data_IF_716288482562
#
_entry.id   IF_716288482562
#
_cell.length_a   1.000
_cell.length_b   1.000
_cell.length_c   1.000
_cell.angle_alpha   90.00
_cell.angle_beta   90.00
_cell.angle_gamma   90.00
#
_symmetry.space_group_name_H-M   'P 1'
#
loop_
_entity.id
_entity.type
_entity.pdbx_description
1 polymer ?
#
# COMPACT_ATOMS: atom_id res chain seq x y z
N UNK A 1 -5.94 31.26 5.96
CA UNK A 1 -4.70 30.82 6.20
C UNK A 1 -5.18 29.15 5.82
N UNK A 2 -4.60 28.22 4.70
CA UNK A 2 -4.71 27.32 3.89
C UNK A 2 -3.89 26.20 4.21
N UNK A 3 -4.26 24.51 4.13
CA UNK A 3 -3.01 23.90 4.77
C UNK A 3 -3.33 23.27 3.49
N UNK A 4 -2.25 22.52 3.03
CA UNK A 4 -1.85 21.91 1.81
C UNK A 4 -1.72 20.55 2.68
N UNK A 5 -2.26 19.44 2.29
CA UNK A 5 -2.82 18.00 3.38
C UNK A 5 -2.26 17.26 2.04
N UNK A 6 -1.64 15.91 2.40
CA UNK A 6 -0.96 15.00 1.39
C UNK A 6 -0.85 13.56 2.46
N UNK A 7 -1.78 12.44 1.90
CA UNK A 7 -2.03 11.47 2.82
C UNK A 7 -2.29 10.63 1.86
N UNK A 8 -1.83 9.52 1.52
CA UNK A 8 -1.85 8.21 0.46
C UNK A 8 -2.82 8.42 -0.58
N UNK A 9 -3.51 8.77 -1.18
CA UNK A 9 -4.57 9.24 -2.18
C UNK A 9 -4.83 10.28 -2.77
N UNK A 10 -4.97 11.02 -0.80
CA UNK A 10 -5.72 12.35 -0.80
C UNK A 10 -4.57 13.45 -0.77
N UNK A 11 -4.63 14.37 -1.53
CA UNK A 11 -4.24 15.49 -2.00
C UNK A 11 -5.23 16.60 -2.39
N UNK A 12 -5.05 17.63 -1.39
CA UNK A 12 -6.27 18.73 -1.35
C UNK A 12 -5.63 19.76 -0.25
N UNK A 13 -6.49 20.83 -0.15
CA UNK A 13 -5.93 22.23 0.60
C UNK A 13 -7.15 22.56 1.20
N UNK A 14 -7.00 22.66 2.79
CA UNK A 14 -7.95 23.32 3.25
C UNK A 14 -7.38 24.34 3.57
N UNK A 15 -8.80 25.40 4.12
CA UNK A 15 -9.17 26.67 4.68
C UNK A 15 -8.91 26.73 5.90
N UNK A 16 -9.05 25.58 7.19
CA UNK A 16 -9.06 25.44 8.07
C UNK A 16 -8.81 24.33 9.19
N UNK A 17 -8.12 24.69 10.18
CA UNK A 17 -7.18 23.46 10.65
C UNK A 17 -8.43 22.41 10.97
N UNK A 18 -9.47 22.87 11.52
CA UNK A 18 -10.48 21.61 12.17
C UNK A 18 -10.33 20.82 11.14
N UNK A 19 -10.75 21.29 9.43
CA UNK A 19 -10.83 20.08 8.75
C UNK A 19 -9.73 19.00 8.53
N UNK A 20 -8.72 19.52 9.03
CA UNK A 20 -6.95 18.86 8.89
C UNK A 20 -7.23 18.05 9.68
N UNK A 21 -7.34 17.94 10.93
CA UNK A 21 -7.48 17.68 12.14
C UNK A 21 -8.43 16.65 11.96
N UNK A 22 -9.80 16.58 11.65
CA UNK A 22 -10.33 15.37 11.67
C UNK A 22 -9.92 14.52 10.52
N UNK A 23 -8.78 15.09 9.47
CA UNK A 23 -8.54 13.43 8.62
C UNK A 23 -7.22 13.03 8.75
N UNK A 24 -6.93 14.07 9.72
CA UNK A 24 -5.08 13.66 10.30
C UNK A 24 -4.75 12.34 10.79
N UNK A 25 -5.63 12.38 11.58
CA UNK A 25 -5.65 11.01 12.58
C UNK A 25 -5.64 9.80 11.66
N UNK A 26 -6.76 10.01 10.32
CA UNK A 26 -7.11 8.56 9.69
C UNK A 26 -6.49 8.26 8.86
N UNK A 27 -5.05 9.07 9.01
CA UNK A 27 -4.27 8.86 7.88
C UNK A 27 -2.76 8.43 8.41
N UNK A 28 -1.71 7.40 8.24
CA UNK A 28 -0.42 7.41 8.69
C UNK A 28 0.12 8.02 7.75
N UNK A 29 1.48 8.91 8.59
CA UNK A 29 2.28 10.02 8.42
C UNK A 29 1.32 11.25 7.08
N UNK A 30 0.67 11.94 7.36
CA UNK A 30 -0.26 12.84 6.94
C UNK A 30 0.99 14.04 6.56
N UNK A 31 1.47 14.57 5.39
CA UNK A 31 2.27 15.89 5.34
C UNK A 31 1.01 16.63 5.24
N UNK A 32 1.70 17.78 5.80
CA UNK A 32 1.12 18.97 5.65
C UNK A 32 1.10 20.53 5.94
N UNK A 33 1.12 21.22 5.42
CA UNK A 33 1.85 22.24 5.48
C UNK A 33 0.86 23.81 5.26
N UNK A 34 1.24 24.45 6.29
CA UNK A 34 0.19 25.95 6.58
C UNK A 34 1.00 26.71 4.96
N UNK A 35 0.28 27.55 4.82
CA UNK A 35 0.31 29.01 3.70
C UNK A 35 -0.46 29.91 3.96
N UNK A 36 -0.25 31.54 3.28
CA UNK A 36 -0.92 32.47 3.53
C UNK A 36 -2.05 32.80 2.51
N UNK A 37 -1.49 32.24 1.45
CA UNK A 37 -2.23 31.81 0.15
C UNK A 37 -2.83 30.74 0.03
N UNK A 38 -3.85 30.45 -0.92
CA UNK A 38 -4.40 28.93 -1.60
C UNK A 38 -3.55 28.35 -2.52
N UNK A 39 -2.96 29.56 -3.61
CA UNK A 39 -2.42 29.22 -4.56
C UNK A 39 -0.86 28.75 -4.01
N UNK A 40 -0.39 29.27 -3.23
CA UNK A 40 0.66 28.54 -2.81
C UNK A 40 0.71 27.17 -2.18
N UNK A 41 -0.87 27.00 -1.54
CA UNK A 41 -0.91 26.11 -0.90
C UNK A 41 -0.86 24.99 -2.08
N UNK A 42 -2.02 25.32 -3.49
CA UNK A 42 -2.15 24.43 -4.50
C UNK A 42 -0.91 23.98 -5.28
N UNK A 43 -0.05 25.17 -5.11
CA UNK A 43 1.20 24.94 -6.11
C UNK A 43 2.29 23.87 -5.13
N UNK A 44 2.23 23.93 -3.74
CA UNK A 44 2.46 22.45 -3.03
C UNK A 44 2.07 21.40 -3.48
N UNK A 45 0.38 21.15 -3.37
CA UNK A 45 0.13 19.98 -3.33
C UNK A 45 0.16 19.77 -4.68
N UNK A 46 0.31 20.57 -5.83
CA UNK A 46 0.70 20.06 -7.20
C UNK A 46 2.01 19.52 -7.18
N UNK A 47 2.77 20.17 -6.66
CA UNK A 47 4.16 19.91 -7.16
C UNK A 47 4.68 18.73 -6.20
N UNK A 48 3.94 18.30 -4.92
CA UNK A 48 4.34 16.91 -4.23
C UNK A 48 3.43 16.02 -4.50
N UNK A 49 2.16 16.07 -4.76
CA UNK A 49 0.93 14.83 -5.03
C UNK A 49 1.45 14.08 -5.75
N UNK A 50 1.78 12.84 -5.60
CA UNK A 50 2.06 11.47 -6.06
C UNK A 50 0.98 11.45 -7.24
N UNK A 51 1.07 11.51 -8.66
CA UNK A 51 0.39 11.07 -9.59
C UNK A 51 0.06 9.85 -9.51
N UNK A 52 -1.34 9.45 -9.29
CA UNK A 52 -2.06 8.51 -9.57
C UNK A 52 -1.46 7.36 -10.57
N UNK A 53 -0.87 7.88 -11.69
CA UNK A 53 0.10 7.33 -13.08
C UNK A 53 1.29 6.92 -12.70
N UNK A 54 1.94 6.35 -12.09
CA UNK A 54 2.39 5.42 -11.73
C UNK A 54 3.59 5.28 -12.77
N UNK A 55 4.59 6.25 -12.94
CA UNK A 55 5.89 6.10 -13.80
C UNK A 55 7.24 7.13 -12.68
N UNK A 56 6.78 7.85 -11.68
CA UNK A 56 7.98 8.49 -11.06
C UNK A 56 7.61 8.95 -9.86
N UNK A 57 8.03 7.50 -9.26
CA UNK A 57 8.27 7.86 -7.68
C UNK A 57 9.85 8.46 -7.51
N UNK A 58 10.59 9.01 -8.32
CA UNK A 58 11.70 9.67 -8.35
C UNK A 58 11.38 11.18 -7.92
N UNK A 59 10.30 11.84 -7.73
CA UNK A 59 10.19 13.16 -7.33
C UNK A 59 9.77 13.47 -5.68
N UNK A 60 9.75 12.56 -5.28
CA UNK A 60 10.03 12.09 -3.71
C UNK A 60 11.52 11.77 -3.30
N UNK A 61 12.22 12.67 -3.88
CA UNK A 61 13.57 12.92 -3.14
C UNK A 61 13.31 13.11 -2.01
N UNK A 62 14.41 11.90 -0.87
CA UNK A 62 15.00 11.95 0.42
C UNK A 62 13.78 12.52 1.69
N UNK A 63 13.29 13.30 1.25
CA UNK A 63 11.87 13.94 2.71
C UNK A 63 10.68 12.51 2.67
N UNK A 64 10.53 12.22 1.92
CA UNK A 64 9.43 10.79 2.41
C UNK A 64 9.82 9.16 1.55
N UNK A 65 11.34 9.13 1.72
CA UNK A 65 11.39 7.99 0.94
C UNK A 65 10.80 6.51 2.50
N UNK A 66 9.29 6.91 2.03
CA UNK A 66 8.82 5.38 2.99
C UNK A 66 9.20 4.08 2.22
N UNK A 67 9.35 3.35 2.96
CA UNK A 67 10.01 2.32 2.73
C UNK A 67 8.64 1.52 1.56
N UNK A 68 9.28 1.02 0.22
CA UNK A 68 8.56 0.41 -0.44
C UNK A 68 8.57 -1.43 -0.96
N UNK A 69 7.39 -1.65 -0.34
CA UNK A 69 7.23 -3.45 -0.90
C UNK A 69 6.83 -3.79 -2.50
N UNK A 70 7.78 -4.34 -2.86
CA UNK A 70 6.59 -5.21 -3.98
C UNK A 70 6.68 -6.22 -3.53
N UNK A 71 5.11 -6.32 -3.45
CA UNK A 71 4.28 -8.03 -2.95
C UNK A 71 4.07 -8.77 -4.39
N UNK A 72 4.46 -9.96 -4.75
CA UNK A 72 4.06 -10.89 -5.53
C UNK A 72 4.00 -11.77 -4.68
N UNK A 73 2.57 -12.60 -4.74
CA UNK A 73 1.98 -14.07 -4.35
C UNK A 73 1.90 -14.95 -5.18
N UNK A 74 1.69 -16.69 -4.76
CA UNK A 74 0.93 -17.64 -5.36
C UNK A 74 0.19 -18.14 -4.62
N UNK A 75 -0.53 -18.48 -4.86
CA UNK A 75 -1.75 -19.45 -4.06
C UNK A 75 -1.41 -21.19 -4.83
N UNK A 76 -1.43 -21.98 -3.86
CA UNK A 76 -0.94 -23.10 -4.14
C UNK A 76 -1.10 -24.38 -3.13
N UNK A 77 -1.92 -25.45 -3.42
CA UNK A 77 -1.98 -26.43 -2.89
C UNK A 77 -2.15 -26.31 -0.97
N UNK A 78 -2.83 -24.93 -0.82
CA UNK A 78 -3.17 -25.00 0.55
C UNK A 78 -2.47 -23.49 1.37
N UNK A 79 -1.00 -23.44 0.50
CA UNK A 79 -0.25 -22.75 0.90
C UNK A 79 -0.12 -21.48 0.08
N UNK A 80 0.26 -20.37 0.25
CA UNK A 80 0.34 -18.53 0.09
C UNK A 80 1.79 -18.47 -0.29
N UNK A 81 2.33 -18.43 -1.24
CA UNK A 81 4.14 -18.20 -1.36
C UNK A 81 3.95 -16.57 -1.97
N UNK A 82 4.63 -16.09 -1.01
CA UNK A 82 5.13 -14.42 -1.25
C UNK A 82 6.41 -14.71 -1.68
N UNK A 83 6.70 -13.51 -2.47
CA UNK A 83 8.04 -12.95 -2.66
C UNK A 83 7.51 -11.71 -2.49
N UNK A 84 8.73 -10.90 -2.34
CA UNK A 84 8.70 -9.46 -1.13
C UNK A 84 10.05 -8.72 -1.48
N UNK A 85 10.27 -7.76 -2.44
CA UNK A 85 10.84 -7.32 -3.23
C UNK A 85 10.50 -5.64 -2.71
N UNK A 86 12.25 -5.52 -1.43
CA UNK A 86 11.99 -3.90 -1.18
C UNK A 86 13.16 -3.23 -1.96
N UNK A 87 12.43 -2.16 -1.80
CA UNK A 87 13.10 -1.01 -2.88
C UNK A 87 13.37 0.43 -1.62
N UNK A 88 14.58 1.39 -2.07
CA UNK A 88 14.72 2.48 -1.78
C UNK A 88 15.04 2.51 0.32
N UNK A 89 14.90 1.19 1.01
CA UNK A 89 15.63 1.61 2.17
C UNK A 89 16.73 0.74 1.86
N UNK A 90 17.73 1.16 2.93
CA UNK A 90 19.46 1.01 3.32
C UNK A 90 19.69 -0.62 3.76
N UNK A 91 18.62 -0.63 5.10
CA UNK A 91 18.48 -1.76 6.02
C UNK A 91 17.43 -2.96 4.92
N UNK A 92 17.85 -3.66 5.57
CA UNK A 92 16.08 -5.08 4.87
C UNK A 92 15.41 -4.70 6.39
N UNK A 93 13.79 -4.59 5.82
CA UNK A 93 13.02 -4.60 6.99
C UNK A 93 12.80 -6.34 7.59
N UNK A 94 12.83 -7.15 6.90
CA UNK A 94 12.53 -8.57 7.21
C UNK A 94 13.61 -9.31 8.12
N UNK A 95 13.72 -9.70 9.14
CA UNK A 95 14.89 -10.45 9.85
C UNK A 95 13.88 -12.05 9.74
N UNK A 96 15.51 -13.01 9.96
CA UNK A 96 15.70 -14.27 9.74
C UNK A 96 15.29 -15.05 11.14
N UNK A 97 14.60 -14.25 12.02
CA UNK A 97 13.68 -14.83 13.19
C UNK A 97 12.96 -15.39 13.11
N UNK A 98 12.05 -15.33 11.70
CA UNK A 98 10.91 -16.41 11.68
C UNK A 98 11.12 -17.21 10.54
N UNK A 99 11.00 -18.52 10.80
CA UNK A 99 11.35 -19.57 10.05
C UNK A 99 10.79 -19.42 8.98
N UNK A 100 9.57 -19.03 8.81
CA UNK A 100 8.55 -18.69 7.63
C UNK A 100 9.13 -18.20 6.48
N UNK A 101 10.08 -17.16 6.63
CA UNK A 101 10.70 -15.93 6.16
C UNK A 101 12.16 -16.69 5.77
N UNK A 102 12.08 -16.55 4.56
CA UNK A 102 13.78 -16.53 3.52
C UNK A 102 14.24 -15.62 3.17
N UNK A 103 15.17 -14.82 3.64
CA UNK A 103 15.71 -13.66 3.24
C UNK A 103 17.09 -13.85 2.48
N UNK A 104 17.06 -13.04 0.97
CA UNK A 104 18.41 -12.95 0.13
C UNK A 104 18.52 -11.07 0.24
N UNK A 105 19.52 -10.87 1.24
CA UNK A 105 20.04 -9.57 1.93
C UNK A 105 20.76 -9.06 0.28
N UNK A 106 21.18 -9.27 -0.51
CA UNK A 106 22.13 -9.07 -1.69
C UNK A 106 20.96 -8.34 -2.76
N UNK A 107 19.91 -8.77 -2.65
CA UNK A 107 18.92 -8.60 -3.83
C UNK A 107 17.76 -8.19 -3.44
N UNK A 108 17.40 -7.68 -1.85
CA UNK A 108 16.58 -7.64 -0.94
C UNK A 108 14.99 -8.23 -1.24
N UNK A 109 15.18 -9.40 -1.18
CA UNK A 109 14.27 -9.92 -1.50
C UNK A 109 13.70 -11.16 -0.45
N UNK A 110 12.54 -10.85 0.59
CA UNK A 110 11.90 -12.50 1.03
C UNK A 110 11.22 -13.20 0.13
N UNK A 111 11.54 -14.05 0.77
CA UNK A 111 10.16 -15.29 0.53
C UNK A 111 10.09 -15.78 1.80
N UNK A 112 8.47 -16.02 1.67
CA UNK A 112 7.59 -15.80 2.77
C UNK A 112 6.82 -17.29 2.68
N UNK A 113 6.51 -18.04 3.17
CA UNK A 113 5.35 -19.35 2.64
C UNK A 113 4.06 -19.29 4.00
N UNK A 114 3.22 -19.17 3.97
CA UNK A 114 2.48 -19.37 4.87
C UNK A 114 1.46 -20.76 4.48
N UNK A 115 0.94 -21.19 5.89
CA UNK A 115 0.66 -22.70 5.23
C UNK A 115 -0.77 -22.63 6.57
N UNK A 116 -1.72 -23.64 6.33
CA UNK A 116 -2.80 -23.82 6.91
C UNK A 116 -3.96 -22.19 6.44
N UNK A 117 -4.00 -21.66 5.70
CA UNK A 117 -4.76 -20.43 5.64
C UNK A 117 -6.31 -21.17 4.87
N UNK A 118 -7.28 -20.88 5.69
CA UNK A 118 -8.54 -21.39 5.64
C UNK A 118 -8.76 -20.94 4.13
N UNK A 119 -8.48 -21.61 2.78
CA UNK A 119 -9.09 -20.81 1.35
C UNK A 119 -10.39 -21.38 1.32
N UNK A 120 -11.47 -20.30 0.50
CA UNK A 120 -12.56 -20.88 0.21
C UNK A 120 -12.61 -21.23 -1.17
N UNK A 121 -13.56 -21.46 -2.10
CA UNK A 121 -14.14 -22.15 -2.99
C UNK A 121 -13.97 -20.74 -4.29
N UNK A 122 -14.14 -19.14 -3.69
CA UNK A 122 -14.28 -18.42 -4.34
C UNK A 122 -13.15 -17.50 -4.46
N UNK A 123 -12.59 -17.45 -5.72
CA UNK A 123 -10.89 -17.56 -6.26
C UNK A 123 -11.13 -15.69 -5.86
N UNK A 124 -11.49 -15.05 -6.28
CA UNK A 124 -11.47 -13.45 -5.77
C UNK A 124 -11.05 -13.36 -4.04
N UNK A 125 -12.04 -13.92 -3.12
CA UNK A 125 -12.53 -14.22 -1.84
C UNK A 125 -10.73 -14.56 -1.58
N UNK A 126 -9.89 -15.60 -1.73
CA UNK A 126 -9.04 -16.29 -1.65
C UNK A 126 -7.30 -14.94 -2.14
N UNK A 127 -7.67 -14.68 -3.08
CA UNK A 127 -6.69 -13.80 -3.58
C UNK A 127 -6.59 -12.69 -2.52
N UNK A 128 -7.67 -11.83 -1.66
CA UNK A 128 -7.93 -11.02 -1.03
C UNK A 128 -7.42 -11.05 0.43
N UNK A 129 -7.90 -12.51 0.70
CA UNK A 129 -7.08 -13.20 1.80
C UNK A 129 -6.19 -13.85 2.02
N UNK A 130 -5.24 -13.51 1.00
CA UNK A 130 -3.53 -13.92 0.31
C UNK A 130 -3.36 -12.38 0.98
N UNK A 131 -3.44 -11.49 0.09
CA UNK A 131 -3.10 -9.90 0.09
C UNK A 131 -2.98 -9.53 1.79
N UNK A 132 -4.59 -9.90 2.31
CA UNK A 132 -4.61 -9.44 3.67
C UNK A 132 -3.18 -9.88 4.70
N UNK A 133 -2.92 -11.10 4.44
CA UNK A 133 -1.69 -12.01 5.42
C UNK A 133 -0.81 -12.07 4.76
N UNK A 134 -0.77 -11.22 3.46
CA UNK A 134 0.80 -10.67 3.10
C UNK A 134 1.02 -9.16 3.72
N UNK A 135 0.11 -8.30 3.83
CA UNK A 135 0.09 -7.17 4.31
C UNK A 135 0.29 -7.46 6.13
N UNK A 136 -0.11 -8.60 6.49
CA UNK A 136 0.54 -8.50 7.77
C UNK A 136 1.65 -9.14 8.25
N UNK A 137 2.25 -9.65 7.43
CA UNK A 137 4.00 -9.83 7.16
C UNK A 137 4.80 -8.91 7.08
N UNK A 138 3.99 -7.61 6.22
CA UNK A 138 5.10 -6.64 5.71
C UNK A 138 4.65 -5.76 6.87
N UNK A 139 3.55 -5.47 7.57
CA UNK A 139 3.29 -4.53 8.96
C UNK A 139 2.72 -3.12 8.36
N UNK A 140 2.22 -2.28 9.12
CA UNK A 140 1.43 -1.23 8.97
C UNK A 140 2.40 -0.36 8.05
N UNK A 141 2.01 0.80 7.73
CA UNK A 141 2.70 2.29 7.53
C UNK A 141 4.02 2.19 6.12
N UNK A 142 3.65 0.85 5.32
CA UNK A 142 4.83 0.97 4.39
C UNK A 142 4.17 0.78 3.13
N UNK A 143 4.54 1.61 1.82
CA UNK A 143 3.90 1.50 0.50
C UNK A 143 4.54 0.65 -0.08
N UNK A 144 2.95 -0.58 -0.70
CA UNK A 144 3.38 -1.69 -0.89
C UNK A 144 2.71 -1.57 -2.44
N UNK A 145 3.32 -2.25 -3.62
CA UNK A 145 3.39 -2.60 -4.65
C UNK A 145 2.50 -4.09 -4.70
N UNK A 146 1.01 -3.78 -5.08
CA UNK A 146 0.81 -5.50 -5.26
C UNK A 146 0.11 -5.94 -6.36
N UNK A 147 0.92 -6.96 -6.96
CA UNK A 147 1.03 -7.92 -7.88
C UNK A 147 0.00 -8.52 -8.06
N UNK A 148 -1.37 -8.88 -8.59
CA UNK A 148 -2.06 -9.60 -8.82
C UNK A 148 -1.76 -10.56 -9.98
N UNK A 149 -2.52 -11.93 -10.35
CA UNK A 149 -2.37 -12.15 -11.63
C UNK A 149 -2.90 -12.36 -12.49
N UNK A 150 -4.22 -11.52 -12.25
CA UNK A 150 -5.60 -11.50 -13.23
C UNK A 150 -6.02 -9.69 -13.07
N UNK A 151 -7.29 -9.31 -13.91
CA UNK A 151 -7.97 -8.00 -14.12
C UNK A 151 -8.81 -8.19 -12.96
N UNK A 152 -9.67 -9.22 -12.71
CA UNK A 152 -11.00 -9.77 -11.89
C UNK A 152 -10.20 -9.44 -10.49
N UNK A 153 -9.11 -9.50 -9.79
CA UNK A 153 -8.18 -9.18 -8.70
C UNK A 153 -7.92 -7.76 -8.69
N UNK A 154 -7.24 -7.40 -9.98
CA UNK A 154 -6.75 -5.76 -10.39
C UNK A 154 -8.03 -4.90 -10.09
N UNK A 155 -9.60 -5.03 -10.19
CA UNK A 155 -10.89 -4.75 -10.57
C UNK A 155 -11.41 -4.40 -9.03
N UNK A 156 -11.28 -5.60 -8.06
CA UNK A 156 -11.67 -6.01 -6.77
C UNK A 156 -11.01 -5.20 -5.85
N UNK A 157 -9.54 -4.51 -6.14
CA UNK A 157 -9.02 -3.42 -5.44
C UNK A 157 -8.88 -2.54 -5.89
N UNK A 158 -9.56 -2.05 -6.69
CA UNK A 158 -9.50 -0.61 -7.62
C UNK A 158 -10.32 0.18 -8.11
N UNK A 159 -11.51 -0.98 -8.23
CA UNK A 159 -12.48 -0.33 -8.89
C UNK A 159 -14.04 -0.76 -8.06
N UNK A 160 -13.95 -1.86 -7.20
CA UNK A 160 -15.32 -2.90 -6.15
C UNK A 160 -16.30 -2.15 -5.93
N UNK A 161 -17.33 -2.03 -6.41
CA UNK A 161 -18.55 -1.25 -5.67
C UNK A 161 -19.60 -1.92 -5.43
N UNK A 162 -19.27 -2.89 -5.35
CA UNK A 162 -20.79 -4.02 -5.00
C UNK A 162 -20.50 -4.03 -3.19
N UNK A 163 -21.86 -4.76 -3.01
CA UNK A 163 -22.31 -4.76 -1.66
C UNK A 163 -22.02 -5.99 -0.17
N UNK A 164 -21.08 -6.73 -1.03
CA UNK A 164 -20.53 -8.02 -0.44
C UNK A 164 -19.40 -7.53 0.72
N UNK A 165 -20.40 -8.06 1.72
CA UNK A 165 -19.92 -7.55 3.25
C UNK A 165 -18.27 -7.77 3.65
N UNK A 166 -18.05 -9.49 3.32
CA UNK A 166 -17.23 -10.28 2.75
C UNK A 166 -15.99 -9.63 2.33
N UNK A 167 -16.39 -9.15 1.22
CA UNK A 167 -15.51 -8.26 0.06
C UNK A 167 -14.96 -7.15 0.65
N UNK A 168 -16.10 -6.26 0.77
CA UNK A 168 -15.85 -5.23 1.76
C UNK A 168 -14.95 -5.02 2.94
N UNK A 169 -15.10 -6.02 3.96
CA UNK A 169 -14.12 -6.11 4.63
C UNK A 169 -12.94 -5.88 4.54
N UNK A 170 -12.58 -7.14 3.40
CA UNK A 170 -11.05 -7.47 2.94
C UNK A 170 -10.45 -6.06 2.52
N UNK A 171 -11.39 -5.60 2.01
CA UNK A 171 -10.57 -4.39 1.19
C UNK A 171 -10.47 -3.28 2.13
N UNK A 172 -11.16 -3.46 3.14
CA UNK A 172 -11.19 -2.16 4.51
C UNK A 172 -9.90 -2.55 4.98
N UNK A 173 -9.80 -3.78 5.14
CA UNK A 173 -8.54 -4.00 6.14
C UNK A 173 -7.04 -4.19 5.01
N UNK A 174 -7.30 -4.25 4.02
CA UNK A 174 -5.97 -3.95 2.82
C UNK A 174 -5.61 -2.39 2.89
N UNK A 175 -6.81 -1.51 2.93
CA UNK A 175 -6.74 0.25 2.91
C UNK A 175 -6.15 0.26 4.46
N UNK A 176 -6.60 -0.29 5.57
CA UNK A 176 -6.12 0.01 6.97
C UNK A 176 -5.05 -0.27 7.17
N UNK A 177 -4.09 -1.49 5.97
CA UNK A 177 -2.91 -1.66 6.85
C UNK A 177 -1.48 -1.32 5.66
N UNK A 178 -1.84 -0.25 4.90
CA UNK A 178 -0.69 0.38 3.87
C UNK A 178 -0.49 2.01 4.17
N UNK A 179 0.27 2.73 4.02
CA UNK A 179 0.08 3.70 4.06
C UNK A 179 -0.83 4.44 2.57
N UNK A 180 0.22 3.49 1.79
CA UNK A 180 -0.34 3.51 0.25
C UNK A 180 -0.35 2.25 -0.35
N UNK A 181 -0.89 2.17 -1.19
CA UNK A 181 -0.67 0.66 -2.16
C UNK A 181 -1.60 1.18 -3.43
N UNK A 182 -0.24 0.69 -4.24
CA UNK A 182 -0.53 0.83 -5.96
C UNK A 182 -0.33 -0.96 -6.78
N UNK A 183 -1.65 -1.00 -7.46
CA UNK A 183 -2.54 -2.57 -7.69
C UNK A 183 -1.22 -2.41 -9.39
N UNK A 184 -0.78 -3.63 -9.93
CA UNK A 184 -0.18 -4.03 -10.64
C UNK A 184 -0.68 -5.38 -10.93
N UNK A 185 -0.66 -5.62 -12.77
CA UNK A 185 -1.36 -7.01 -13.16
C UNK A 185 -0.28 -7.83 -13.43
N UNK A 186 0.48 -9.02 -13.21
CA UNK A 186 1.57 -9.64 -13.49
C UNK A 186 0.68 -9.27 -15.04
N UNK A 187 2.70 -9.50 -16.14
CA UNK A 187 2.03 -9.63 -17.49
C UNK A 187 3.03 -11.12 -17.31
N UNK A 188 2.91 -12.15 -18.79
CA UNK A 188 3.30 -13.28 -18.57
C UNK A 188 4.41 -13.32 -19.74
#
# INVERSE_FOLDING_TARGET
>A
MYYAFIAGSIATVFNNWEAVDKIYRLYPYPVFRKFLSEEDAWNYVNTHKVSSNVTSVTAYGDILSYPRIQMTYMIRDGFIVYEMRQKGIKNMRFTNTDPLIKIDYRSKLAKVVLKGINLNDDLITNHLIAIVNGLKVIGPFIDVDIVVPNHSIFYALTAYTGEDRRLVSLLSRIKNRTARYAVTIRRW
#
